data_IF_991514842247
#
_entry.id   IF_991514842247
#
_cell.length_a   1.000
_cell.length_b   1.000
_cell.length_c   1.000
_cell.angle_alpha   90.00
_cell.angle_beta   90.00
_cell.angle_gamma   90.00
#
_symmetry.space_group_name_H-M   'P 1'
#
loop_
_entity.id
_entity.type
_entity.pdbx_description
1 polymer ?
#
# COMPACT_ATOMS: atom_id res chain seq x y z
N UNK A 1 52.78 -25.71 -58.11
CA UNK A 1 52.48 -26.15 -56.93
C UNK A 1 53.42 -26.02 -55.79
N UNK A 2 52.82 -25.42 -54.63
CA UNK A 2 52.84 -23.73 -54.14
C UNK A 2 53.83 -23.86 -53.10
N UNK A 3 54.79 -23.13 -53.33
CA UNK A 3 56.02 -22.70 -52.36
C UNK A 3 55.83 -22.42 -51.06
N UNK A 4 56.74 -22.66 -50.14
CA UNK A 4 57.65 -22.30 -49.10
C UNK A 4 57.15 -20.52 -48.29
N UNK A 5 57.86 -20.33 -47.57
CA UNK A 5 58.52 -20.90 -45.97
C UNK A 5 57.96 -19.97 -44.94
N UNK A 6 58.37 -20.11 -43.72
CA UNK A 6 58.96 -19.27 -42.46
C UNK A 6 58.83 -17.68 -42.61
N UNK A 7 59.53 -17.38 -40.93
CA UNK A 7 59.57 -17.54 -39.73
C UNK A 7 59.18 -17.07 -38.47
N UNK A 8 59.76 -17.52 -36.95
CA UNK A 8 60.10 -16.69 -36.40
C UNK A 8 59.75 -15.80 -35.08
N UNK A 9 59.92 -16.11 -33.86
CA UNK A 9 60.71 -15.49 -32.66
C UNK A 9 58.69 -14.76 -31.95
N UNK A 10 59.26 -15.08 -30.54
CA UNK A 10 59.99 -15.28 -29.01
C UNK A 10 59.14 -14.72 -28.36
N UNK A 11 59.45 -14.43 -26.57
CA UNK A 11 58.84 -14.99 -25.35
C UNK A 11 58.58 -14.28 -24.58
N UNK A 12 57.48 -14.59 -23.75
CA UNK A 12 58.12 -13.87 -22.21
C UNK A 12 56.73 -13.83 -21.53
N UNK A 13 57.07 -14.56 -20.06
CA UNK A 13 55.96 -14.56 -19.09
C UNK A 13 55.82 -12.99 -18.08
N UNK A 14 54.61 -13.07 -17.57
CA UNK A 14 54.73 -12.05 -17.17
C UNK A 14 53.62 -12.65 -15.49
N UNK A 15 54.29 -12.49 -14.41
CA UNK A 15 53.59 -12.75 -13.47
C UNK A 15 52.20 -11.93 -13.12
N UNK A 16 51.02 -11.65 -12.35
CA UNK A 16 50.66 -10.79 -11.92
C UNK A 16 49.75 -11.07 -10.39
N UNK A 17 50.01 -10.78 -9.62
CA UNK A 17 50.25 -10.77 -8.61
C UNK A 17 48.78 -10.85 -7.51
N UNK A 18 48.78 -12.16 -6.45
CA UNK A 18 47.39 -12.22 -5.49
C UNK A 18 47.47 -11.52 -4.71
N UNK A 19 46.36 -10.16 -5.09
CA UNK A 19 46.05 -9.21 -3.82
C UNK A 19 45.55 -9.69 -2.77
N UNK A 20 45.59 -9.98 -1.68
CA UNK A 20 44.94 -9.81 -0.24
C UNK A 20 44.17 -8.44 -0.27
N UNK A 21 43.21 -8.41 -0.12
CA UNK A 21 42.70 -7.33 1.07
C UNK A 21 42.07 -7.33 1.71
N UNK A 22 42.55 -7.53 3.17
CA UNK A 22 41.54 -7.30 4.36
C UNK A 22 41.45 -5.74 4.15
N UNK A 23 40.01 -6.09 4.45
CA UNK A 23 39.16 -4.95 4.47
C UNK A 23 38.46 -5.17 6.26
N UNK A 24 38.30 -4.28 6.93
CA UNK A 24 38.27 -4.08 8.81
C UNK A 24 36.43 -4.37 8.75
N UNK A 25 36.34 -5.38 9.22
CA UNK A 25 34.89 -5.04 10.42
C UNK A 25 34.80 -4.29 11.30
N UNK A 26 34.37 -2.76 11.68
CA UNK A 26 34.62 -2.28 12.38
C UNK A 26 33.30 -2.82 13.56
N UNK A 27 33.63 -3.68 14.79
CA UNK A 27 32.59 -3.88 15.45
C UNK A 27 32.74 -2.65 16.45
N UNK A 28 31.87 -2.55 16.61
CA UNK A 28 31.35 -1.34 17.64
C UNK A 28 30.80 -1.82 18.83
N UNK A 29 31.24 -2.35 19.73
CA UNK A 29 30.98 -3.49 21.44
C UNK A 29 30.86 -1.95 21.61
N UNK A 30 29.50 -1.85 22.48
CA UNK A 30 28.89 -1.39 23.43
C UNK A 30 28.79 -2.06 24.57
N UNK A 31 29.72 -1.20 26.00
CA UNK A 31 30.33 -1.75 26.70
C UNK A 31 28.93 -1.49 27.35
N UNK A 32 28.01 -1.93 28.54
CA UNK A 32 27.43 -2.20 29.53
C UNK A 32 27.92 -2.89 30.89
N UNK A 33 28.80 -1.96 31.56
CA UNK A 33 29.05 -2.06 33.13
C UNK A 33 28.25 -1.16 33.89
N UNK A 34 27.63 -1.90 34.69
CA UNK A 34 27.12 -1.21 36.49
C UNK A 34 27.23 0.18 36.78
N UNK A 35 25.83 0.53 37.40
CA UNK A 35 25.84 1.33 38.86
C UNK A 35 24.34 0.75 39.20
N UNK A 36 25.18 -0.44 39.99
CA UNK A 36 23.89 -0.48 41.13
C UNK A 36 23.83 0.82 42.48
N UNK A 37 22.49 1.02 43.02
CA UNK A 37 22.52 1.59 43.92
C UNK A 37 20.95 1.21 44.32
N UNK A 38 20.93 0.38 45.81
CA UNK A 38 19.81 -0.48 46.05
C UNK A 38 19.17 0.54 47.06
N UNK A 39 18.26 1.14 47.34
CA UNK A 39 17.58 1.96 48.73
C UNK A 39 15.93 1.11 48.45
N UNK A 40 15.53 0.16 49.56
CA UNK A 40 14.08 -0.83 49.91
C UNK A 40 13.16 0.41 50.30
N UNK A 41 12.18 -0.42 49.85
CA UNK A 41 10.78 -0.43 50.33
C UNK A 41 10.72 -0.52 51.27
N UNK A 42 9.57 0.60 52.11
CA UNK A 42 8.50 -0.51 52.94
C UNK A 42 6.60 0.14 52.83
N UNK A 43 6.28 -0.99 52.95
CA UNK A 43 4.89 -1.26 52.41
C UNK A 43 3.70 -0.38 53.66
N UNK A 44 2.89 0.11 53.69
CA UNK A 44 1.51 0.76 53.95
C UNK A 44 0.74 0.56 53.24
N UNK A 45 -0.99 0.32 54.26
CA UNK A 45 -1.95 -0.12 53.94
C UNK A 45 -3.23 0.32 53.86
N UNK A 46 -4.42 0.19 52.78
CA UNK A 46 -5.40 0.77 53.13
C UNK A 46 -6.36 1.86 52.65
N UNK A 47 -7.59 1.73 51.72
CA UNK A 47 -8.64 2.31 51.70
C UNK A 47 -8.59 3.74 51.27
N UNK A 48 -9.04 4.07 50.21
CA UNK A 48 -10.09 5.09 49.97
C UNK A 48 -10.87 4.94 48.21
N UNK A 49 -12.43 4.82 48.51
CA UNK A 49 -13.13 5.16 47.43
C UNK A 49 -13.20 6.96 47.12
N UNK A 50 -12.89 7.37 45.82
CA UNK A 50 -13.49 8.39 46.03
C UNK A 50 -13.95 8.85 44.44
N UNK A 51 -15.25 8.42 44.33
CA UNK A 51 -16.04 8.87 42.55
C UNK A 51 -15.69 10.58 42.50
N UNK A 52 -15.81 10.55 41.50
CA UNK A 52 -15.84 11.97 40.55
C UNK A 52 -17.13 12.06 40.33
N UNK A 53 -17.57 13.07 39.93
CA UNK A 53 -18.61 13.45 39.57
C UNK A 53 -19.25 13.12 38.62
N UNK A 54 -20.52 12.55 37.68
CA UNK A 54 -20.79 12.44 36.50
C UNK A 54 -21.22 13.66 35.66
N UNK A 55 -20.95 13.92 34.78
CA UNK A 55 -21.11 14.43 33.46
C UNK A 55 -22.74 14.80 33.00
N UNK A 56 -23.07 16.13 33.77
CA UNK A 56 -24.38 16.10 33.63
C UNK A 56 -24.86 16.43 31.72
N UNK A 57 -25.97 15.88 31.55
CA UNK A 57 -26.41 15.83 30.61
C UNK A 57 -27.39 17.27 30.35
N UNK A 58 -26.82 18.50 29.43
CA UNK A 58 -27.29 19.46 29.34
C UNK A 58 -28.97 18.82 28.27
N UNK A 59 -30.00 18.89 28.47
CA UNK A 59 -31.21 18.83 27.89
C UNK A 59 -31.79 20.22 28.26
N UNK A 60 -31.48 20.51 26.64
CA UNK A 60 -32.76 21.81 26.46
C UNK A 60 -33.10 21.48 24.99
N UNK A 61 -34.24 21.23 25.06
CA UNK A 61 -35.38 21.91 24.47
C UNK A 61 -35.31 21.45 22.50
N UNK A 62 -36.23 20.29 22.43
CA UNK A 62 -36.37 19.95 21.07
C UNK A 62 -38.17 20.65 21.25
N UNK A 63 -38.21 21.37 20.48
CA UNK A 63 -39.61 21.97 20.10
C UNK A 63 -39.89 20.65 19.20
N UNK A 64 -41.32 20.49 18.84
CA UNK A 64 -41.68 19.54 17.83
C UNK A 64 -41.77 20.82 16.39
N UNK A 65 -41.23 19.51 15.32
CA UNK A 65 -41.33 20.28 14.30
C UNK A 65 -42.01 19.19 13.35
N UNK A 66 -42.66 19.40 12.58
CA UNK A 66 -43.52 18.12 11.70
C UNK A 66 -42.94 17.27 10.37
N UNK A 67 -43.14 16.31 10.29
CA UNK A 67 -43.16 15.82 9.19
C UNK A 67 -43.84 16.05 8.27
N UNK A 68 -42.86 16.76 7.23
CA UNK A 68 -42.93 17.11 5.73
C UNK A 68 -42.05 18.32 5.71
N UNK A 69 -40.88 17.90 4.99
CA UNK A 69 -39.56 18.72 4.24
C UNK A 69 -39.35 17.49 3.71
N UNK A 70 -39.38 17.22 2.50
CA UNK A 70 -38.43 16.70 1.76
C UNK A 70 -37.30 17.95 0.97
N UNK A 71 -36.22 18.06 1.83
CA UNK A 71 -35.53 19.12 1.39
C UNK A 71 -35.08 18.61 -1.08
N UNK A 72 -35.26 19.45 -1.78
CA UNK A 72 -35.40 19.27 -2.95
C UNK A 72 -33.47 18.97 -3.11
N UNK A 73 -33.42 17.69 -3.97
CA UNK A 73 -32.17 17.80 -4.71
C UNK A 73 -31.47 18.77 -5.24
N UNK A 74 -30.74 19.26 -4.81
CA UNK A 74 -30.35 20.32 -5.81
C UNK A 74 -29.70 19.86 -7.00
N UNK A 75 -29.91 20.30 -7.80
CA UNK A 75 -29.92 20.43 -9.30
C UNK A 75 -28.26 20.56 -9.91
N UNK A 76 -27.36 20.04 -9.89
CA UNK A 76 -25.94 19.80 -10.45
C UNK A 76 -26.20 21.51 -11.21
N UNK A 77 -25.50 22.48 -10.94
CA UNK A 77 -25.20 23.41 -11.60
C UNK A 77 -24.30 22.82 -12.82
N UNK A 78 -24.61 23.52 -14.09
CA UNK A 78 -23.92 22.96 -15.30
C UNK A 78 -22.41 23.39 -15.57
N UNK A 79 -21.59 24.17 -14.19
CA UNK A 79 -20.04 24.38 -14.44
C UNK A 79 -19.38 23.71 -13.91
N UNK A 80 -19.89 22.45 -13.18
CA UNK A 80 -18.92 21.01 -12.28
C UNK A 80 -19.10 19.81 -13.16
N UNK A 81 -19.86 19.61 -14.48
CA UNK A 81 -19.99 18.65 -15.08
C UNK A 81 -19.08 18.44 -16.18
N UNK A 82 -18.00 19.08 -16.52
CA UNK A 82 -16.75 19.15 -17.33
C UNK A 82 -16.00 17.76 -16.65
N UNK A 83 -16.23 17.11 -15.38
CA UNK A 83 -15.10 16.53 -13.97
C UNK A 83 -15.86 14.76 -14.60
N UNK A 84 -17.17 14.59 -14.87
CA UNK A 84 -17.19 13.09 -14.40
C UNK A 84 -17.36 12.44 -15.84
N UNK A 85 -16.45 11.42 -15.92
CA UNK A 85 -16.71 10.18 -17.14
C UNK A 85 -17.80 9.96 -17.80
N UNK A 86 -18.29 10.35 -19.00
CA UNK A 86 -20.10 10.02 -18.97
C UNK A 86 -20.55 9.14 -18.92
N UNK A 87 -20.16 7.97 -18.54
CA UNK A 87 -20.58 6.70 -18.51
C UNK A 87 -20.92 6.63 -17.22
N UNK A 88 -20.23 7.21 -16.33
CA UNK A 88 -20.25 7.47 -14.66
C UNK A 88 -21.32 8.09 -13.86
N UNK A 89 -21.51 9.37 -15.14
CA UNK A 89 -22.47 10.39 -14.93
C UNK A 89 -24.13 9.16 -15.13
N UNK A 90 -24.27 8.58 -16.07
CA UNK A 90 -25.28 7.63 -16.55
C UNK A 90 -25.48 6.64 -15.24
N UNK A 91 -24.68 6.04 -14.92
CA UNK A 91 -24.77 5.19 -13.65
C UNK A 91 -25.21 5.85 -12.10
N UNK A 92 -24.53 7.33 -12.04
CA UNK A 92 -24.61 7.65 -10.46
C UNK A 92 -26.21 8.57 -11.07
N UNK A 93 -26.99 9.10 -12.22
CA UNK A 93 -28.55 9.52 -12.59
C UNK A 93 -29.22 8.27 -12.37
N UNK A 94 -29.02 7.31 -12.55
CA UNK A 94 -29.49 5.77 -11.99
C UNK A 94 -29.68 5.53 -10.72
N UNK A 95 -28.67 5.62 -10.47
CA UNK A 95 -28.22 5.10 -8.79
C UNK A 95 -27.96 3.32 -8.94
N UNK A 96 -27.35 3.09 -10.19
CA UNK A 96 -26.53 1.76 -10.05
C UNK A 96 -24.90 1.83 -10.23
N UNK A 97 -23.98 2.36 -9.57
CA UNK A 97 -23.12 2.85 -9.91
C UNK A 97 -22.62 1.72 -8.67
N UNK A 98 -21.50 0.55 -9.14
CA UNK A 98 -20.88 -0.40 -8.00
C UNK A 98 -19.67 -0.53 -8.46
N UNK A 99 -18.72 -0.94 -7.85
CA UNK A 99 -17.20 -1.01 -8.06
C UNK A 99 -17.09 -1.58 -8.59
N UNK A 100 -17.53 -2.76 -9.06
CA UNK A 100 -17.64 -4.19 -10.21
C UNK A 100 -17.77 -3.06 -11.22
N UNK A 101 -18.65 -2.78 -11.60
CA UNK A 101 -18.51 -1.63 -12.68
C UNK A 101 -17.12 -0.33 -13.26
N UNK A 102 -17.12 0.15 -11.65
CA UNK A 102 -15.64 0.96 -12.04
C UNK A 102 -14.79 0.14 -12.73
N UNK A 103 -14.23 -1.19 -11.96
CA UNK A 103 -12.90 -1.63 -12.35
C UNK A 103 -13.06 -2.07 -13.62
N UNK A 104 -14.49 -2.65 -14.61
CA UNK A 104 -14.69 -3.01 -16.22
C UNK A 104 -14.06 -1.20 -16.64
N UNK A 105 -13.86 -0.26 -16.13
CA UNK A 105 -13.91 0.82 -17.58
C UNK A 105 -12.72 1.18 -17.13
N UNK A 106 -12.24 2.23 -18.49
CA UNK A 106 -10.66 2.78 -18.29
C UNK A 106 -10.83 4.10 -17.76
N UNK A 107 -9.43 4.30 -17.08
CA UNK A 107 -9.59 5.78 -16.17
C UNK A 107 -9.58 6.92 -16.80
N UNK A 108 -9.79 8.18 -16.61
CA UNK A 108 -9.96 9.50 -16.90
C UNK A 108 -8.36 10.19 -17.75
N UNK A 109 -8.33 10.11 -18.85
CA UNK A 109 -7.29 10.47 -18.86
C UNK A 109 -6.78 11.88 -18.67
N UNK A 110 -6.02 12.72 -18.27
CA UNK A 110 -5.41 13.96 -17.26
C UNK A 110 -5.67 14.93 -18.73
N UNK A 111 -5.70 15.99 -17.94
CA UNK A 111 -5.87 17.44 -19.38
C UNK A 111 -4.01 17.05 -19.32
N UNK A 112 -3.66 17.05 -20.73
CA UNK A 112 -2.30 17.30 -21.00
C UNK A 112 -1.39 18.17 -20.32
N UNK A 113 -1.85 19.57 -19.72
CA UNK A 113 -0.66 20.29 -19.25
C UNK A 113 -1.26 20.06 -17.65
N UNK A 114 -1.51 19.07 -17.23
CA UNK A 114 -1.55 18.82 -15.57
C UNK A 114 -0.67 18.15 -15.50
N UNK A 115 -0.40 16.98 -16.34
CA UNK A 115 0.70 15.94 -16.13
C UNK A 115 1.60 16.21 -16.94
N UNK A 116 3.17 15.81 -15.80
CA UNK A 116 4.01 15.33 -16.98
C UNK A 116 4.13 14.90 -18.05
N UNK A 117 4.67 15.17 -19.38
CA UNK A 117 4.83 14.63 -20.42
C UNK A 117 5.24 13.18 -20.35
N UNK A 118 4.81 12.26 -21.28
CA UNK A 118 5.51 10.71 -22.29
C UNK A 118 5.57 10.24 -20.61
N UNK A 119 4.91 9.95 -19.36
CA UNK A 119 4.62 9.24 -18.26
C UNK A 119 3.96 7.64 -19.41
N UNK A 120 3.96 6.63 -18.69
CA UNK A 120 3.78 5.25 -19.16
C UNK A 120 2.10 5.58 -19.41
N UNK A 121 2.24 5.46 -20.84
CA UNK A 121 0.49 4.71 -21.76
C UNK A 121 -0.64 3.86 -20.49
N UNK A 122 0.17 3.06 -20.23
CA UNK A 122 -0.59 2.40 -19.19
C UNK A 122 -1.65 2.63 -18.32
N UNK A 123 -0.87 3.88 -17.94
CA UNK A 123 -1.98 4.99 -16.80
C UNK A 123 -3.20 4.84 -16.88
N UNK A 124 -3.61 5.50 -18.58
CA UNK A 124 -4.30 5.99 -19.22
C UNK A 124 -5.30 4.74 -19.81
N UNK A 125 -4.80 3.04 -19.55
CA UNK A 125 -5.49 2.14 -19.66
C UNK A 125 -6.41 1.26 -18.62
N UNK A 126 -7.09 0.68 -19.06
CA UNK A 126 -7.91 0.18 -18.05
C UNK A 126 -7.07 -0.70 -17.39
N UNK A 127 -7.44 -1.02 -15.83
CA UNK A 127 -6.61 -1.87 -14.86
C UNK A 127 -6.63 -3.76 -15.26
N UNK A 128 -5.71 -4.53 -15.62
CA UNK A 128 -5.86 -5.53 -16.14
C UNK A 128 -6.67 -6.96 -14.99
N UNK A 129 -7.53 -7.39 -16.00
CA UNK A 129 -8.15 -8.33 -15.11
C UNK A 129 -8.08 -9.65 -14.95
N UNK A 130 -6.44 -10.14 -15.63
CA UNK A 130 -5.65 -11.28 -15.60
C UNK A 130 -4.33 -11.02 -14.58
N UNK A 131 -4.02 -12.01 -13.89
CA UNK A 131 -2.48 -11.79 -13.28
C UNK A 131 -1.60 -11.50 -13.92
N UNK A 132 -1.48 -12.19 -15.22
CA UNK A 132 -0.39 -12.28 -16.34
C UNK A 132 -0.28 -10.84 -16.39
N UNK A 133 -1.55 -10.23 -17.54
CA UNK A 133 -1.30 -8.78 -17.54
C UNK A 133 -1.21 -7.76 -17.00
N UNK A 134 -1.53 -8.13 -15.45
CA UNK A 134 -1.38 -7.73 -14.20
C UNK A 134 0.09 -7.04 -13.80
N UNK A 135 0.73 -8.44 -13.82
CA UNK A 135 2.08 -8.31 -13.37
C UNK A 135 3.16 -8.27 -14.65
N UNK A 136 2.52 -7.82 -15.59
CA UNK A 136 3.42 -7.01 -16.37
C UNK A 136 3.49 -5.85 -16.77
N UNK A 137 1.83 -5.33 -15.99
CA UNK A 137 1.62 -3.53 -16.26
C UNK A 137 2.28 -3.13 -14.84
N UNK A 138 2.05 -3.82 -13.68
CA UNK A 138 2.06 -2.94 -12.18
C UNK A 138 3.39 -3.87 -11.44
N UNK A 139 4.07 -2.79 -11.05
CA UNK A 139 5.04 -3.13 -9.87
C UNK A 139 4.17 -3.34 -8.48
N UNK A 140 4.21 -4.84 -7.93
CA UNK A 140 3.74 -5.01 -6.14
C UNK A 140 4.43 -4.99 -5.21
N UNK A 141 4.39 -4.24 -4.18
CA UNK A 141 5.02 -3.77 -3.67
C UNK A 141 4.48 -4.41 -2.36
N UNK A 142 4.36 -5.66 -1.65
CA UNK A 142 3.92 -5.86 -0.21
C UNK A 142 4.28 -5.44 0.68
N UNK A 143 3.76 -4.70 1.13
CA UNK A 143 4.14 -4.15 2.93
C UNK A 143 4.04 -4.88 4.13
N UNK A 144 4.35 -5.74 4.44
CA UNK A 144 3.85 -6.88 5.50
C UNK A 144 4.37 -6.53 6.95
N UNK A 145 3.31 -6.15 7.82
CA UNK A 145 3.03 -6.18 9.06
C UNK A 145 4.00 -7.32 9.80
N UNK A 146 5.47 -7.08 10.34
CA UNK A 146 5.93 -8.88 11.07
C UNK A 146 6.08 -8.08 12.51
N UNK A 147 4.84 -7.02 13.06
CA UNK A 147 4.63 -7.01 14.74
C UNK A 147 3.81 -7.79 14.97
N UNK A 148 4.10 -7.64 16.49
CA UNK A 148 3.85 -9.37 17.36
C UNK A 148 2.55 -9.64 17.35
N UNK A 149 1.15 -8.57 17.04
CA UNK A 149 -0.09 -9.17 16.92
C UNK A 149 0.05 -10.20 15.63
N UNK A 150 0.63 -9.80 14.88
CA UNK A 150 0.86 -10.69 13.51
C UNK A 150 0.81 -12.10 13.59
N UNK A 151 1.63 -12.86 14.69
CA UNK A 151 2.13 -14.03 15.01
C UNK A 151 1.11 -15.43 14.85
N UNK A 152 -0.43 -15.04 15.33
CA UNK A 152 -1.48 -16.03 14.64
C UNK A 152 -1.72 -16.12 12.95
N UNK A 153 -1.65 -14.71 12.75
CA UNK A 153 -1.51 -14.88 11.44
C UNK A 153 -0.48 -14.93 10.30
N UNK A 154 0.88 -15.17 10.45
CA UNK A 154 1.97 -15.08 9.95
C UNK A 154 2.00 -16.15 8.84
N UNK A 155 1.23 -17.63 9.34
CA UNK A 155 1.04 -18.49 8.24
C UNK A 155 -0.06 -18.33 6.98
N UNK A 156 -1.17 -17.68 7.65
CA UNK A 156 -1.90 -17.63 6.58
C UNK A 156 -1.30 -16.36 5.50
N UNK A 157 -0.46 -14.88 5.73
CA UNK A 157 -0.08 -14.43 5.17
C UNK A 157 1.03 -14.75 3.83
N UNK A 158 1.44 -15.82 4.89
CA UNK A 158 2.41 -16.54 3.80
C UNK A 158 1.86 -16.96 2.92
N UNK A 159 1.16 -18.06 3.55
CA UNK A 159 0.24 -19.06 2.23
C UNK A 159 -0.54 -18.40 0.80
N UNK A 160 -0.86 -16.97 1.44
CA UNK A 160 -2.15 -15.76 1.26
C UNK A 160 -0.32 -15.54 -0.21
N UNK A 161 0.07 -15.24 -0.32
CA UNK A 161 1.73 -14.78 -0.72
C UNK A 161 2.16 -15.88 -2.23
N UNK A 162 1.94 -17.54 -2.00
CA UNK A 162 2.29 -18.30 -2.49
C UNK A 162 1.48 -18.37 -3.96
N UNK A 163 0.42 -18.69 -4.14
CA UNK A 163 -0.18 -18.56 -5.47
C UNK A 163 0.32 -17.02 -6.01
N UNK A 164 0.06 -15.78 -5.61
CA UNK A 164 0.50 -14.92 -6.91
C UNK A 164 1.93 -14.83 -6.93
N UNK A 165 3.16 -15.40 -6.05
CA UNK A 165 4.71 -15.56 -6.26
C UNK A 165 4.88 -17.05 -7.66
N UNK A 166 4.17 -17.66 -7.63
CA UNK A 166 3.91 -18.97 -8.21
C UNK A 166 3.56 -18.24 -10.04
N UNK A 167 2.51 -17.45 -10.13
CA UNK A 167 2.31 -16.52 -11.11
C UNK A 167 3.43 -15.84 -11.87
N UNK A 168 4.15 -14.75 -10.70
CA UNK A 168 4.89 -14.21 -11.37
C UNK A 168 6.53 -15.42 -11.57
N UNK A 169 6.74 -16.31 -11.25
CA UNK A 169 7.41 -17.80 -11.67
C UNK A 169 6.88 -17.95 -12.73
N UNK A 170 5.55 -18.45 -13.23
CA UNK A 170 5.06 -18.71 -14.20
C UNK A 170 5.77 -17.96 -15.68
N UNK A 171 5.26 -16.95 -15.41
CA UNK A 171 5.03 -15.26 -16.46
C UNK A 171 6.41 -15.07 -16.58
N UNK A 172 7.61 -15.31 -15.83
CA UNK A 172 8.81 -15.12 -15.83
C UNK A 172 9.27 -13.41 -14.97
N UNK A 173 7.73 -12.63 -14.38
CA UNK A 173 7.59 -11.14 -13.93
C UNK A 173 8.46 -11.09 -12.36
N UNK A 174 9.25 -9.67 -12.79
CA UNK A 174 10.13 -9.36 -11.50
C UNK A 174 9.11 -8.53 -10.91
N UNK A 175 8.00 -8.44 -11.12
CA UNK A 175 6.77 -7.31 -10.83
C UNK A 175 6.85 -7.54 -9.19
N UNK A 176 7.20 -8.65 -8.23
CA UNK A 176 6.74 -8.86 -6.99
C UNK A 176 7.89 -8.19 -6.11
N UNK A 177 7.93 -7.42 -4.82
CA UNK A 177 8.56 -6.83 -3.89
C UNK A 177 7.79 -7.17 -2.67
N UNK A 178 8.71 -7.63 -1.53
CA UNK A 178 8.21 -7.43 -0.34
C UNK A 178 9.42 -7.18 0.48
N UNK A 179 8.75 -6.15 1.62
CA UNK A 179 9.56 -5.36 2.65
C UNK A 179 8.64 -6.15 3.71
N UNK A 180 9.10 -5.54 4.99
CA UNK A 180 8.47 -5.78 6.24
C UNK A 180 8.43 -4.48 7.35
N UNK A 181 7.89 -4.62 8.32
CA UNK A 181 7.60 -3.11 8.99
C UNK A 181 8.73 -2.99 9.89
N UNK A 182 9.38 -3.69 10.79
CA UNK A 182 10.37 -4.20 11.92
C UNK A 182 11.02 -4.94 10.74
N UNK A 183 11.40 -5.71 10.05
CA UNK A 183 12.44 -6.17 9.34
C UNK A 183 13.00 -5.42 8.36
N UNK A 184 14.54 -5.32 8.10
CA UNK A 184 15.43 -4.52 7.32
C UNK A 184 15.19 -5.88 6.00
N UNK A 185 14.41 -6.82 6.44
CA UNK A 185 14.83 -7.52 4.81
C UNK A 185 13.53 -6.76 3.88
N UNK A 186 14.42 -6.82 2.75
CA UNK A 186 13.74 -6.18 1.81
C UNK A 186 14.13 -7.67 0.27
N UNK A 187 13.37 -7.70 -0.27
CA UNK A 187 13.26 -8.98 -1.63
C UNK A 187 12.74 -7.99 -2.63
N UNK A 188 13.26 -7.88 -4.56
CA UNK A 188 12.86 -7.32 -5.31
C UNK A 188 12.62 -8.47 -6.32
N UNK A 189 11.69 -9.30 -7.17
CA UNK A 189 11.85 -9.87 -8.23
C UNK A 189 11.65 -10.90 -7.55
N UNK A 190 10.74 -11.19 -6.21
CA UNK A 190 9.98 -12.57 -5.75
C UNK A 190 9.55 -13.06 -7.13
N UNK A 191 10.10 -14.50 -6.87
CA UNK A 191 9.12 -15.85 -7.57
C UNK A 191 9.08 -17.23 -7.16
N UNK A 192 7.65 -17.27 -6.83
CA UNK A 192 7.45 -18.74 -6.46
C UNK A 192 7.77 -19.33 -4.84
N UNK A 193 6.68 -20.28 -4.50
CA UNK A 193 6.61 -20.83 -3.07
C UNK A 193 8.07 -20.64 -2.37
N UNK A 194 9.13 -21.45 -2.64
CA UNK A 194 10.04 -21.46 -1.85
C UNK A 194 11.17 -20.52 -1.52
N UNK A 195 10.84 -19.28 -2.51
CA UNK A 195 11.40 -17.90 -2.01
C UNK A 195 10.46 -17.12 -0.88
N UNK A 196 9.29 -17.25 -1.27
CA UNK A 196 8.21 -16.67 -0.25
C UNK A 196 8.38 -17.22 1.13
N UNK A 197 8.45 -19.04 1.20
CA UNK A 197 8.81 -19.47 2.25
C UNK A 197 10.25 -18.86 3.10
N UNK A 198 11.38 -19.43 2.21
CA UNK A 198 12.63 -19.14 2.66
C UNK A 198 12.37 -17.48 3.45
N UNK A 199 11.65 -16.60 2.71
CA UNK A 199 11.27 -14.81 3.43
C UNK A 199 11.08 -14.95 4.90
N UNK A 200 9.74 -16.13 4.76
CA UNK A 200 8.82 -16.05 6.30
C UNK A 200 9.48 -16.63 7.40
N UNK A 201 10.62 -17.87 6.57
CA UNK A 201 11.85 -18.48 7.63
C UNK A 201 12.53 -17.37 8.27
N UNK A 202 13.03 -16.06 7.34
CA UNK A 202 13.96 -15.27 7.87
C UNK A 202 13.73 -14.39 9.11
N UNK A 203 12.06 -13.87 8.95
CA UNK A 203 11.68 -13.31 9.51
C UNK A 203 10.64 -13.77 10.52
N UNK A 204 10.44 -12.68 11.91
CA UNK A 204 9.60 -13.68 12.95
C UNK A 204 8.42 -12.18 13.55
N UNK A 205 7.57 -12.49 13.35
CA UNK A 205 6.89 -11.47 13.96
C UNK A 205 7.04 -10.69 15.52
N UNK A 206 6.99 -9.24 15.88
CA UNK A 206 7.87 -8.61 16.78
C UNK A 206 7.78 -7.39 16.61
N UNK A 207 7.73 -6.47 17.50
CA UNK A 207 7.74 -5.22 17.63
C UNK A 207 6.84 -4.45 16.99
N UNK A 208 6.59 -3.54 16.91
CA UNK A 208 5.27 -2.88 16.89
C UNK A 208 4.88 -2.51 15.48
N UNK A 209 3.84 -1.23 15.27
CA UNK A 209 3.42 -1.51 13.73
C UNK A 209 3.48 0.25 12.98
N UNK A 210 5.08 0.01 12.75
CA UNK A 210 5.45 1.35 12.20
C UNK A 210 4.88 2.02 10.86
N UNK A 211 3.88 2.07 10.66
CA UNK A 211 2.76 2.03 9.20
C UNK A 211 3.21 3.23 8.39
N UNK A 212 3.46 4.89 9.34
CA UNK A 212 4.07 5.46 8.37
C UNK A 212 5.11 5.72 8.09
N UNK A 213 6.19 5.62 9.28
CA UNK A 213 7.52 5.44 8.56
C UNK A 213 7.71 4.69 7.64
N UNK A 214 7.52 3.43 7.29
CA UNK A 214 7.83 2.62 6.32
C UNK A 214 6.97 2.99 4.94
N UNK A 215 5.53 3.78 5.31
CA UNK A 215 5.32 4.49 4.06
C UNK A 215 5.51 5.68 3.62
N UNK A 216 6.36 6.22 4.61
CA UNK A 216 7.61 7.65 4.06
C UNK A 216 8.36 6.84 2.92
N UNK A 217 9.52 5.83 3.66
CA UNK A 217 10.21 5.47 2.51
C UNK A 217 9.83 5.14 1.36
N UNK A 218 9.21 4.09 1.99
CA UNK A 218 8.82 3.18 -0.24
C UNK A 218 7.99 4.58 -0.32
N UNK A 219 7.20 5.65 -0.34
CA UNK A 219 6.12 6.23 -0.97
C UNK A 219 7.73 7.49 -1.52
N UNK A 220 8.88 7.89 -0.91
CA UNK A 220 9.83 8.65 -1.14
C UNK A 220 10.56 8.32 -2.11
N UNK A 221 10.72 7.02 -1.88
CA UNK A 221 11.61 5.81 -2.88
C UNK A 221 11.06 6.07 -4.64
N UNK A 222 9.59 6.00 -4.35
CA UNK A 222 9.09 5.30 -5.42
C UNK A 222 9.14 6.78 -6.23
N UNK A 223 8.86 8.12 -5.71
CA UNK A 223 8.89 9.43 -6.04
C UNK A 223 10.16 9.81 -6.31
N UNK A 224 11.02 9.64 -6.57
CA UNK A 224 12.23 9.86 -6.42
C UNK A 224 12.57 8.80 -8.01
N UNK A 225 12.25 7.66 -7.92
CA UNK A 225 12.42 6.86 -9.19
C UNK A 225 11.25 7.57 -10.17
N UNK A 226 10.42 8.02 -10.07
CA UNK A 226 9.40 8.72 -11.13
C UNK A 226 10.49 10.25 -11.02
N UNK A 227 10.46 10.80 -10.92
CA UNK A 227 11.39 11.93 -11.37
C UNK A 227 12.71 12.02 -11.89
N UNK A 228 13.26 10.50 -11.50
CA UNK A 228 14.74 10.16 -12.15
C UNK A 228 14.30 9.91 -13.70
N UNK A 229 13.11 9.02 -13.22
CA UNK A 229 12.94 7.92 -15.05
C UNK A 229 11.99 9.85 -16.07
N UNK A 230 11.65 10.84 -15.23
CA UNK A 230 11.53 11.99 -15.96
C UNK A 230 12.58 12.25 -16.58
N UNK A 231 13.57 12.74 -15.61
CA UNK A 231 14.91 13.52 -15.99
C UNK A 231 15.90 12.84 -16.93
N UNK A 232 15.64 11.50 -17.20
CA UNK A 232 16.39 10.52 -17.62
C UNK A 232 15.39 9.99 -19.42
N UNK A 233 14.44 10.44 -19.69
CA UNK A 233 13.69 10.05 -20.55
C UNK A 233 13.03 8.21 -20.56
N UNK A 234 13.18 7.80 -19.53
CA UNK A 234 12.56 6.75 -19.43
C UNK A 234 11.36 6.65 -18.71
N UNK A 235 10.35 7.69 -18.76
CA UNK A 235 9.62 7.89 -17.67
C UNK A 235 8.24 7.06 -17.88
N UNK A 236 8.02 6.85 -19.52
CA UNK A 236 7.39 5.78 -20.50
C UNK A 236 7.52 4.45 -20.20
N UNK A 237 8.44 4.47 -19.52
CA UNK A 237 8.84 2.67 -18.95
C UNK A 237 8.37 2.43 -17.84
N UNK A 238 8.45 3.25 -16.78
CA UNK A 238 8.25 3.50 -15.43
C UNK A 238 6.90 2.73 -15.35
N UNK A 239 6.57 1.91 -14.25
CA UNK A 239 5.56 0.71 -14.36
C UNK A 239 5.30 1.69 -13.35
N UNK A 240 3.58 1.43 -12.97
CA UNK A 240 2.81 1.82 -11.76
C UNK A 240 3.42 1.00 -10.41
N UNK A 241 3.21 1.52 -9.82
CA UNK A 241 3.34 0.77 -8.22
C UNK A 241 2.08 0.88 -7.87
N UNK A 242 1.89 -0.76 -6.84
CA UNK A 242 0.52 -1.24 -6.25
C UNK A 242 1.28 -1.59 -5.08
N UNK A 243 0.88 -0.77 -3.93
CA UNK A 243 1.83 -0.87 -2.76
C UNK A 243 0.37 -1.64 -1.88
N UNK A 244 0.51 -3.00 -1.47
CA UNK A 244 -0.61 -3.36 -0.81
C UNK A 244 -0.04 -3.92 0.71
N UNK A 245 -0.85 -3.28 1.63
CA UNK A 245 0.05 -3.50 3.03
C UNK A 245 -0.77 -4.49 3.92
N UNK A 246 -0.39 -5.70 4.10
CA UNK A 246 -0.98 -6.72 4.70
C UNK A 246 -0.78 -6.62 6.41
N UNK A 247 -1.77 -6.31 6.79
CA UNK A 247 -1.60 -5.82 8.58
C UNK A 247 -2.53 -6.29 9.51
N UNK A 248 -2.52 -6.54 10.52
CA UNK A 248 -4.12 -7.16 11.40
C UNK A 248 -4.28 -5.76 12.51
N UNK A 249 -3.40 -5.23 12.56
CA UNK A 249 -3.40 -4.15 13.88
C UNK A 249 -3.30 -2.45 13.64
N UNK A 250 -3.86 -1.66 14.30
CA UNK A 250 -3.70 -0.30 14.54
C UNK A 250 -2.38 0.56 14.31
N UNK A 251 -1.72 1.47 13.18
CA UNK A 251 -0.78 1.88 13.05
C UNK A 251 -0.24 2.74 14.46
N UNK A 252 1.19 2.66 15.04
CA UNK A 252 1.42 3.07 16.09
C UNK A 252 0.91 4.76 15.89
N UNK A 253 0.60 5.41 17.41
CA UNK A 253 0.49 6.50 17.53
C UNK A 253 1.54 7.71 17.15
N UNK A 254 2.52 6.93 17.27
CA UNK A 254 4.06 8.08 16.88
C UNK A 254 4.03 8.24 15.31
N UNK A 255 3.36 7.22 14.43
CA UNK A 255 4.49 6.76 13.46
C UNK A 255 2.49 6.73 12.56
N UNK A 256 2.07 7.60 12.08
CA UNK A 256 0.59 7.66 12.04
C UNK A 256 0.69 7.51 10.11
N UNK A 257 0.09 6.89 9.25
CA UNK A 257 -0.22 7.14 7.51
C UNK A 257 -0.34 8.01 7.45
N UNK A 258 -1.81 8.68 7.87
CA UNK A 258 -2.49 9.87 7.10
C UNK A 258 -1.38 10.97 7.06
N UNK A 259 -0.48 11.62 7.85
CA UNK A 259 0.37 12.71 7.24
C UNK A 259 1.19 12.33 5.98
N UNK A 260 1.75 11.01 6.23
CA UNK A 260 2.77 10.70 5.09
C UNK A 260 2.44 10.63 3.92
N UNK A 261 1.27 9.78 3.51
CA UNK A 261 0.41 9.59 2.37
C UNK A 261 -0.13 11.23 2.03
N UNK A 262 -0.66 11.83 2.51
CA UNK A 262 -0.80 13.60 2.40
C UNK A 262 0.71 14.57 2.32
N UNK A 263 1.34 13.67 2.30
CA UNK A 263 2.74 14.76 1.80
C UNK A 263 2.98 13.92 0.54
N UNK A 264 3.22 12.78 0.52
CA UNK A 264 3.36 12.18 -1.19
C UNK A 264 1.99 12.49 -1.81
N UNK A 265 1.22 12.27 -1.39
CA UNK A 265 -0.23 13.11 -2.52
C UNK A 265 0.27 14.60 -3.03
N UNK A 266 0.56 15.47 -2.26
CA UNK A 266 0.99 16.72 -2.44
C UNK A 266 2.10 16.52 -3.40
N UNK A 267 3.42 15.65 -3.11
CA UNK A 267 4.52 15.92 -3.63
C UNK A 267 3.97 15.62 -5.24
N UNK A 268 3.27 14.72 -5.53
CA UNK A 268 2.59 13.85 -6.86
C UNK A 268 2.16 14.97 -7.61
N UNK A 269 1.02 15.90 -6.92
CA UNK A 269 0.49 16.85 -7.45
C UNK A 269 1.43 17.95 -8.00
N UNK A 270 2.23 18.52 -6.99
CA UNK A 270 3.11 19.35 -7.13
C UNK A 270 4.19 19.15 -8.72
N UNK A 271 4.78 18.22 -8.37
CA UNK A 271 5.68 17.49 -9.39
C UNK A 271 4.78 16.70 -10.23
N UNK A 272 3.45 17.28 -10.88
CA UNK A 272 2.91 17.00 -11.68
C UNK A 272 2.81 15.28 -12.46
N UNK A 273 3.39 14.73 -11.59
CA UNK A 273 3.02 12.93 -11.80
C UNK A 273 1.32 12.75 -12.33
N UNK A 274 1.37 11.59 -12.99
CA UNK A 274 0.37 10.98 -12.94
C UNK A 274 -0.33 10.45 -12.23
N UNK A 275 -1.93 10.64 -11.97
CA UNK A 275 -2.92 10.24 -10.30
C UNK A 275 -2.78 9.32 -10.77
N UNK A 276 -2.63 8.08 -11.29
CA UNK A 276 -2.96 6.62 -11.04
C UNK A 276 -1.52 5.90 -10.91
N UNK A 277 -0.04 6.71 -11.14
CA UNK A 277 1.09 5.85 -11.02
C UNK A 277 1.36 5.28 -9.14
N UNK A 278 0.86 5.61 -8.60
CA UNK A 278 1.13 5.18 -7.34
C UNK A 278 -0.48 4.39 -6.79
N UNK A 279 -0.33 3.71 -6.45
CA UNK A 279 -2.36 2.89 -4.93
C UNK A 279 -1.53 2.39 -4.07
N UNK A 280 -2.33 2.64 -2.68
CA UNK A 280 -1.78 1.75 -1.72
C UNK A 280 -3.17 1.16 -1.17
N UNK A 281 -3.39 -0.03 -0.89
CA UNK A 281 -4.04 -1.14 -0.33
C UNK A 281 -4.72 -1.44 0.77
N UNK A 282 -4.72 -1.08 1.70
CA UNK A 282 -4.96 -1.61 3.45
C UNK A 282 -5.54 -2.92 3.22
N UNK A 283 -4.70 -4.09 3.64
CA UNK A 283 -6.01 -5.41 3.62
C UNK A 283 -5.23 -6.01 5.19
N UNK A 284 -6.63 -5.49 5.92
CA UNK A 284 -6.76 -6.02 7.17
C UNK A 284 -6.87 -7.31 7.24
N UNK A 285 -6.02 -8.11 8.02
CA UNK A 285 -6.05 -9.47 8.70
C UNK A 285 -6.62 -9.77 9.81
N UNK A 286 -7.63 -11.05 10.18
CA UNK A 286 -8.02 -11.02 11.47
C UNK A 286 -8.97 -9.91 11.50
N UNK A 287 -9.82 -10.09 12.89
CA UNK A 287 -10.66 -9.24 13.14
C UNK A 287 -10.53 -8.28 14.16
N UNK A 288 -9.76 -7.49 14.63
CA UNK A 288 -9.19 -6.38 15.44
C UNK A 288 -10.29 -5.38 14.71
N UNK A 289 -11.54 -5.00 16.22
CA UNK A 289 -12.46 -4.26 16.13
C UNK A 289 -11.53 -2.52 16.00
N UNK A 290 -10.54 -2.05 16.29
CA UNK A 290 -9.88 -1.32 16.60
C UNK A 290 -9.22 -0.84 15.03
N UNK A 291 -9.04 -2.20 14.38
CA UNK A 291 -7.91 -1.90 13.01
C UNK A 291 -8.78 -1.29 11.63
N UNK A 292 -10.37 -1.73 11.58
CA UNK A 292 -11.35 -1.28 11.02
C UNK A 292 -11.58 -0.21 10.09
N UNK A 293 -12.07 0.53 11.80
CA UNK A 293 -12.57 1.98 11.25
C UNK A 293 -11.28 2.81 11.34
N UNK A 294 -10.21 2.33 11.78
CA UNK A 294 -9.00 3.01 11.62
C UNK A 294 -7.95 3.14 10.11
N UNK A 295 -8.23 1.90 9.55
CA UNK A 295 -7.89 1.93 8.01
C UNK A 295 -8.89 2.39 7.00
N UNK A 296 -10.01 2.53 6.91
CA UNK A 296 -10.98 3.25 6.79
C UNK A 296 -11.36 4.82 6.64
N UNK A 297 -10.66 5.28 7.22
CA UNK A 297 -10.18 6.64 7.94
C UNK A 297 -9.46 7.21 6.77
N UNK A 298 -8.80 6.27 6.22
CA UNK A 298 -7.56 6.59 5.57
C UNK A 298 -8.39 7.12 4.39
N UNK A 299 -8.98 6.34 3.95
CA UNK A 299 -9.74 6.95 2.28
C UNK A 299 -10.38 8.30 2.17
N UNK A 300 -10.92 8.77 2.99
CA UNK A 300 -11.41 10.45 3.45
C UNK A 300 -10.16 11.13 3.52
N UNK A 301 -8.86 10.70 3.83
CA UNK A 301 -7.86 11.87 3.65
C UNK A 301 -7.36 12.24 3.14
N UNK A 302 -6.43 13.39 2.76
CA UNK A 302 -5.81 13.94 1.98
C UNK A 302 -5.09 13.42 0.81
N UNK A 303 -5.08 12.38 0.06
CA UNK A 303 -4.54 11.24 -0.57
C UNK A 303 -4.45 10.94 -1.93
N UNK A 304 -5.35 12.28 -2.71
CA UNK A 304 -5.63 12.19 -3.64
C UNK A 304 -6.20 11.11 -4.47
N UNK A 305 -7.24 10.25 -3.91
CA UNK A 305 -7.27 9.11 -3.98
C UNK A 305 -6.49 7.53 -4.38
N UNK A 306 -5.45 7.82 -3.71
CA UNK A 306 -4.58 6.69 -4.02
C UNK A 306 -4.70 5.53 -2.84
N UNK A 307 -5.50 6.08 -2.26
CA UNK A 307 -5.50 4.70 -1.01
C UNK A 307 -7.32 3.79 -1.20
N UNK A 308 -6.82 2.44 -1.31
CA UNK A 308 -7.99 1.51 -0.67
C UNK A 308 -7.69 1.14 0.26
N UNK A 309 -8.79 0.44 0.91
CA UNK A 309 -8.94 -0.37 2.53
C UNK A 309 -9.75 -2.13 1.56
N UNK A 310 -9.43 -2.66 2.11
CA UNK A 310 -9.99 -4.21 2.24
C UNK A 310 -10.78 -4.59 3.41
N UNK A 311 -11.27 -4.74 4.35
CA UNK A 311 -11.92 -4.64 5.71
C UNK A 311 -11.31 -6.04 5.55
N UNK A 312 -11.46 -7.24 6.80
CA UNK A 312 -11.88 -8.68 7.25
C UNK A 312 -13.39 -8.60 7.20
N UNK A 313 -14.11 -8.21 7.21
CA UNK A 313 -15.48 -8.28 7.03
C UNK A 313 -16.32 -8.82 5.20
N UNK A 314 -15.24 -8.12 4.15
CA UNK A 314 -15.69 -8.27 3.06
C UNK A 314 -15.43 -10.01 2.79
N UNK A 315 -14.07 -10.54 3.08
CA UNK A 315 -13.72 -12.16 2.47
C UNK A 315 -13.95 -12.94 4.12
N UNK A 316 -14.78 -12.77 4.61
CA UNK A 316 -15.73 -13.54 5.92
C UNK A 316 -16.78 -14.75 4.91
N UNK A 317 -17.37 -13.98 4.11
CA UNK A 317 -17.62 -15.35 3.50
C UNK A 317 -17.29 -15.87 2.35
N UNK A 318 -15.82 -15.82 2.14
CA UNK A 318 -14.89 -16.23 0.66
C UNK A 318 -14.16 -17.15 1.09
N UNK A 319 -13.30 -15.94 2.07
CA UNK A 319 -11.90 -17.13 2.59
C UNK A 319 -12.88 -17.78 4.15
N UNK A 320 -13.72 -17.64 4.56
CA UNK A 320 -14.02 -18.03 5.56
C UNK A 320 -13.15 -17.08 6.91
N UNK A 321 -12.87 -15.82 6.62
CA UNK A 321 -12.67 -14.89 7.43
C UNK A 321 -10.83 -15.05 7.48
N UNK A 322 -10.33 -15.81 6.46
CA UNK A 322 -8.71 -15.86 6.37
C UNK A 322 -8.58 -15.21 5.18
N UNK A 323 -7.21 -14.84 4.90
CA UNK A 323 -6.73 -14.22 3.26
C UNK A 323 -5.92 -15.26 2.95
N UNK A 324 -6.97 -16.13 2.06
CA UNK A 324 -6.61 -17.07 1.69
C UNK A 324 -6.02 -16.59 -0.13
N UNK A 325 -4.93 -17.31 -0.70
CA UNK A 325 -4.48 -16.97 -1.97
C UNK A 325 -5.67 -16.45 -3.32
N UNK A 326 -6.68 -17.22 -3.37
CA UNK A 326 -7.53 -16.69 -4.06
C UNK A 326 -8.22 -15.38 -3.59
N UNK A 327 -8.44 -14.79 -2.35
CA UNK A 327 -8.93 -13.58 -1.84
C UNK A 327 -7.66 -12.60 -1.89
N UNK A 328 -6.39 -12.70 -1.96
CA UNK A 328 -5.49 -11.63 -2.33
C UNK A 328 -5.24 -11.41 -3.38
N UNK A 329 -5.77 -12.58 -4.12
CA UNK A 329 -5.56 -12.09 -5.90
C UNK A 329 -7.13 -11.77 -6.63
N UNK A 330 -8.48 -11.85 -5.86
CA UNK A 330 -8.79 -11.01 -6.35
C UNK A 330 -9.08 -9.46 -5.73
N UNK A 331 -8.03 -9.06 -4.58
CA UNK A 331 -7.63 -7.98 -4.14
C UNK A 331 -7.30 -7.17 -4.92
N UNK A 332 -6.09 -7.60 -5.38
CA UNK A 332 -5.18 -7.14 -6.70
C UNK A 332 -5.85 -6.86 -7.73
N UNK A 333 -6.59 -7.62 -7.84
CA UNK A 333 -7.14 -7.78 -9.55
C UNK A 333 -8.31 -6.47 -9.36
N UNK A 334 -9.17 -6.39 -8.27
CA UNK A 334 -10.71 -5.92 -7.83
C UNK A 334 -10.05 -4.29 -7.46
N UNK A 335 -8.50 -3.79 -7.26
CA UNK A 335 -8.40 -2.08 -7.18
C UNK A 335 -8.66 -1.50 -8.50
N UNK A 336 -9.15 -0.48 -7.83
CA UNK A 336 -9.64 1.11 -8.54
C UNK A 336 -8.08 1.83 -8.92
N UNK A 337 -8.23 2.52 -10.02
CA UNK A 337 -7.53 3.72 -10.77
C UNK A 337 -7.74 4.65 -9.13
N UNK A 338 -6.88 5.65 -8.60
CA UNK A 338 -7.04 6.68 -8.12
C UNK A 338 -8.12 7.45 -8.69
N UNK A 339 -8.20 8.10 -10.01
CA UNK A 339 -9.13 8.90 -10.56
C UNK A 339 -10.33 8.09 -10.50
N UNK A 340 -10.50 7.07 -10.48
CA UNK A 340 -11.71 6.28 -10.65
C UNK A 340 -12.49 6.45 -9.53
N UNK A 341 -11.42 5.94 -8.48
CA UNK A 341 -11.94 5.46 -7.09
C UNK A 341 -12.52 7.68 -6.62
N UNK A 342 -11.55 8.52 -6.98
CA UNK A 342 -12.44 10.15 -7.03
C UNK A 342 -13.93 9.52 -6.96
N UNK A 343 -14.43 9.24 -8.28
CA UNK A 343 -16.22 9.23 -8.37
C UNK A 343 -16.77 8.35 -7.46
N UNK A 344 -16.44 7.20 -7.00
CA UNK A 344 -16.43 5.97 -6.19
C UNK A 344 -16.87 7.01 -4.73
N UNK A 345 -15.47 7.47 -4.40
CA UNK A 345 -15.72 8.44 -3.42
C UNK A 345 -16.71 9.02 -3.25
N UNK A 346 -16.69 10.41 -4.07
CA UNK A 346 -17.95 11.14 -3.85
C UNK A 346 -19.24 10.85 -4.33
N UNK A 347 -19.52 9.12 -4.86
CA UNK A 347 -20.90 8.67 -5.01
C UNK A 347 -21.16 8.35 -3.62
N UNK A 348 -20.26 7.61 -3.07
CA UNK A 348 -20.85 7.25 -1.33
C UNK A 348 -21.04 8.55 -0.42
N UNK A 349 -19.95 9.62 -0.18
CA UNK A 349 -20.18 10.35 0.28
C UNK A 349 -21.72 11.23 0.04
N UNK A 350 -22.21 11.33 -0.94
CA UNK A 350 -23.47 12.14 -1.21
C UNK A 350 -24.77 11.22 -1.15
N UNK A 351 -24.55 9.63 -0.56
CA UNK A 351 -25.14 8.34 -0.30
C UNK A 351 -25.51 8.74 1.05
N UNK A 352 -24.91 9.23 1.95
CA UNK A 352 -24.74 8.96 3.40
C UNK A 352 -24.18 8.05 3.92
N UNK A 353 -23.43 7.10 3.04
CA UNK A 353 -22.96 6.19 3.35
C UNK A 353 -21.27 6.26 4.12
N UNK A 354 -21.66 6.29 5.20
CA UNK A 354 -20.73 5.80 6.92
C UNK A 354 -19.99 5.06 5.43
N UNK A 355 -18.19 5.80 5.81
CA UNK A 355 -17.21 4.56 4.80
C UNK A 355 -16.85 3.22 5.49
N UNK A 356 -18.28 3.04 6.38
CA UNK A 356 -18.38 1.69 6.70
C UNK A 356 -18.81 0.37 6.23
N UNK A 357 -19.63 0.85 4.77
CA UNK A 357 -20.05 -0.18 3.88
C UNK A 357 -19.18 -0.28 2.60
N UNK A 358 -17.71 -0.31 2.25
CA UNK A 358 -17.71 -0.53 1.20
C UNK A 358 -18.11 -2.18 0.34
N UNK A 359 -18.99 -2.43 -0.04
CA UNK A 359 -19.61 -3.83 -0.43
C UNK A 359 -18.26 -4.06 -1.79
N UNK A 360 -17.72 -5.28 -1.62
CA UNK A 360 -17.19 -5.56 -2.71
C UNK A 360 -18.15 -7.15 -3.09
#
# INVERSE_FOLDING_TARGET
MSSNAAPDSNPNGTEIPSISSQSQAQENTIDYSDSKSSVRVPASRSKAKQSGPPLEVAKESISKVSSDDAVPVETISSGQDEKFHPNIRTLVAEDTLTKEALVQMPPMKPKKETVLPGYNPKLDEKRPQEMKEYLKTYRILFVIDDSGSMQSHWNETRNALEEISNHALEFYSDALEIRFFNNLLQREGVRGVNEVNSIFNLVRPGGGTPTGHVLEEVLNKQINRLDEAHRSGRYSSERPLDIIVLTDGVPNSNSPPAPVIAAAAARLRNSKHHPNCIGIQFVQIGSDPAAEPTLLSLIDGANNNMVDTISYSFYTREGNGRLTAAVLKRIILGGLHPNLRAYWNQYRQKKHEKTSKVFY
#
